data_IF_825785359986
#
_entry.id   IF_825785359986
#
_cell.length_a   1.000
_cell.length_b   1.000
_cell.length_c   1.000
_cell.angle_alpha   90.00
_cell.angle_beta   90.00
_cell.angle_gamma   90.00
#
_symmetry.space_group_name_H-M   'P 1'
#
loop_
_entity.id
_entity.type
_entity.pdbx_description
1 polymer ?
#
# COMPACT_ATOMS: atom_id res chain seq x y z
N UNK A 1 45.30 71.40 11.50
CA UNK A 1 45.27 69.84 12.22
C UNK A 1 44.43 68.94 10.75
N UNK A 2 45.25 68.86 9.93
CA UNK A 2 44.30 67.26 9.12
C UNK A 2 43.81 66.25 9.92
N UNK A 3 42.30 66.05 10.05
CA UNK A 3 41.85 64.67 10.76
C UNK A 3 41.77 63.28 9.80
N UNK A 4 43.01 62.44 9.77
CA UNK A 4 42.86 60.80 9.14
C UNK A 4 41.65 60.46 9.36
N UNK A 5 41.12 60.22 8.09
CA UNK A 5 39.16 59.53 8.08
C UNK A 5 40.42 58.36 8.55
N UNK A 6 39.62 57.34 9.00
CA UNK A 6 39.40 55.93 9.45
C UNK A 6 39.04 54.88 8.15
N UNK A 7 39.95 54.02 7.23
CA UNK A 7 39.08 53.51 6.81
C UNK A 7 37.71 52.42 7.36
N UNK A 8 36.86 52.20 6.68
CA UNK A 8 35.98 50.94 7.37
C UNK A 8 36.65 49.62 7.33
N UNK A 9 37.17 48.81 8.00
CA UNK A 9 37.41 47.53 8.25
C UNK A 9 37.09 46.77 7.05
N UNK A 10 37.92 46.49 6.19
CA UNK A 10 36.98 45.20 5.05
C UNK A 10 36.62 43.79 5.84
N UNK A 11 35.41 43.25 5.35
CA UNK A 11 35.20 42.20 5.80
C UNK A 11 35.95 40.39 5.03
N UNK A 12 36.51 40.05 6.03
CA UNK A 12 37.46 39.19 5.95
C UNK A 12 36.76 37.62 5.26
N UNK A 13 36.97 37.60 3.86
CA UNK A 13 36.41 36.80 2.91
C UNK A 13 36.94 35.55 3.28
N UNK A 14 37.74 34.85 3.50
CA UNK A 14 37.94 33.56 4.61
C UNK A 14 36.78 33.26 5.56
N UNK A 15 36.59 34.73 6.51
CA UNK A 15 35.45 33.62 7.78
C UNK A 15 33.92 34.20 6.89
N UNK A 16 34.24 35.35 6.04
CA UNK A 16 32.54 35.18 4.92
C UNK A 16 32.30 33.09 4.40
N UNK A 17 33.83 33.00 3.31
CA UNK A 17 33.32 31.74 3.12
C UNK A 17 33.40 30.65 4.09
N UNK A 18 33.87 30.50 4.89
CA UNK A 18 33.57 29.32 6.60
C UNK A 18 32.11 29.47 6.50
N UNK A 19 31.53 30.45 6.83
CA UNK A 19 30.10 30.57 7.40
C UNK A 19 29.30 30.01 6.14
N UNK A 20 29.63 30.90 4.81
CA UNK A 20 28.68 29.89 3.64
C UNK A 20 28.59 28.61 3.54
N UNK A 21 30.18 27.82 3.76
CA UNK A 21 30.20 26.42 3.84
C UNK A 21 29.50 25.56 5.08
N UNK A 22 29.74 26.43 5.85
CA UNK A 22 29.13 26.00 7.68
C UNK A 22 27.30 25.35 7.05
N UNK A 23 26.73 26.70 6.39
CA UNK A 23 25.17 27.05 5.75
C UNK A 23 25.05 25.88 5.26
N UNK A 24 25.70 25.74 4.01
CA UNK A 24 25.81 24.83 2.50
C UNK A 24 25.49 23.29 3.60
N UNK A 25 26.61 23.17 4.33
CA UNK A 25 26.51 21.78 5.25
C UNK A 25 25.49 21.49 6.02
N UNK A 26 25.32 22.41 6.61
CA UNK A 26 24.09 22.16 7.09
C UNK A 26 22.62 22.46 6.37
N UNK A 27 22.22 22.93 5.98
CA UNK A 27 21.13 22.62 4.87
C UNK A 27 21.30 21.12 3.75
N UNK A 28 22.53 20.70 3.40
CA UNK A 28 22.62 19.48 2.62
C UNK A 28 22.28 18.19 4.19
N UNK A 29 22.13 18.48 5.56
CA UNK A 29 22.31 17.23 6.44
C UNK A 29 21.04 17.42 6.89
N UNK A 30 20.30 18.60 6.71
CA UNK A 30 18.72 19.07 7.00
C UNK A 30 17.76 19.20 6.14
N UNK A 31 18.30 18.96 4.73
CA UNK A 31 17.45 18.46 3.63
C UNK A 31 17.34 16.96 3.26
N UNK A 32 18.26 16.68 3.74
CA UNK A 32 18.22 15.04 3.58
C UNK A 32 16.53 14.83 4.52
N UNK A 33 15.44 14.92 3.36
CA UNK A 33 14.33 13.92 3.89
C UNK A 33 14.51 12.95 4.08
N UNK A 34 14.46 11.83 4.88
CA UNK A 34 14.17 10.48 4.96
C UNK A 34 12.61 10.32 4.27
N UNK A 35 12.93 9.46 2.69
CA UNK A 35 12.01 9.43 2.28
C UNK A 35 11.00 8.58 2.86
N UNK A 36 10.07 8.56 3.68
CA UNK A 36 8.68 8.21 4.45
C UNK A 36 8.61 6.84 3.66
N UNK A 37 9.10 5.33 4.22
CA UNK A 37 8.83 4.18 3.73
C UNK A 37 7.76 4.03 4.10
N UNK A 38 6.37 4.85 3.77
CA UNK A 38 4.88 4.54 4.51
C UNK A 38 4.68 3.79 3.17
N UNK A 39 3.47 2.84 3.96
CA UNK A 39 2.76 2.04 2.89
C UNK A 39 2.12 3.41 1.86
N UNK A 40 1.94 3.63 0.79
CA UNK A 40 1.36 4.66 0.12
C UNK A 40 0.10 4.19 -0.51
N UNK A 41 -1.14 4.35 0.25
CA UNK A 41 -2.24 4.35 0.00
C UNK A 41 -3.34 5.65 -0.95
N UNK A 42 -3.80 4.74 -1.43
CA UNK A 42 -4.83 5.71 -2.14
C UNK A 42 -6.25 5.72 -1.17
N UNK A 43 -6.56 7.17 -0.69
CA UNK A 43 -7.68 7.02 -0.53
C UNK A 43 -8.75 6.83 -1.48
N UNK A 44 -10.24 6.19 -1.26
CA UNK A 44 -11.08 6.07 -2.36
C UNK A 44 -10.95 7.79 -2.46
N UNK A 45 -11.56 8.20 -3.39
CA UNK A 45 -12.50 9.16 -3.79
C UNK A 45 -13.39 9.55 -2.73
N UNK A 46 -13.92 10.87 -2.24
CA UNK A 46 -14.52 11.07 -1.65
C UNK A 46 -16.17 10.87 -2.47
N UNK A 47 -17.16 10.79 -1.92
CA UNK A 47 -18.18 9.98 -1.73
C UNK A 47 -18.60 11.19 -2.93
N UNK A 48 -18.98 11.20 -4.26
CA UNK A 48 -19.70 12.41 -4.90
C UNK A 48 -21.04 12.73 -4.72
N UNK A 49 -21.41 13.11 -4.16
CA UNK A 49 -23.19 13.79 -3.86
C UNK A 49 -23.73 13.27 -4.60
N UNK A 50 -24.08 12.46 -5.42
CA UNK A 50 -25.11 12.18 -6.69
C UNK A 50 -25.98 10.83 -5.61
N UNK A 51 -26.59 11.42 -5.75
CA UNK A 51 -28.40 10.73 -5.46
C UNK A 51 -28.59 10.62 -6.96
N UNK A 52 -27.98 9.22 -7.36
CA UNK A 52 -28.50 8.05 -8.30
C UNK A 52 -27.77 6.83 -8.72
N UNK A 53 -28.32 6.23 -7.65
CA UNK A 53 -28.12 4.83 -8.07
C UNK A 53 -27.10 4.01 -6.66
N UNK A 54 -28.03 3.76 -5.97
CA UNK A 54 -27.66 2.62 -5.09
C UNK A 54 -27.80 0.92 -5.93
N UNK A 55 -26.51 1.29 -7.15
CA UNK A 55 -26.58 -0.19 -7.56
C UNK A 55 -26.32 -0.91 -6.57
N UNK A 56 -27.05 -1.78 -5.45
CA UNK A 56 -26.84 -2.92 -4.96
C UNK A 56 -25.57 -3.75 -5.28
N UNK A 57 -24.77 -3.43 -5.67
CA UNK A 57 -23.56 -4.44 -5.91
C UNK A 57 -24.00 -5.11 -4.67
N UNK A 58 -24.23 -6.53 -5.00
CA UNK A 58 -24.40 -7.68 -4.02
C UNK A 58 -23.39 -8.40 -3.76
N UNK A 59 -22.19 -7.87 -3.49
CA UNK A 59 -20.76 -8.18 -3.14
C UNK A 59 -21.04 -9.91 -2.75
N UNK A 60 -20.99 -11.00 -3.45
CA UNK A 60 -20.85 -12.37 -2.76
C UNK A 60 -20.08 -12.55 -2.36
N UNK A 61 -20.66 -12.68 -0.22
CA UNK A 61 -19.93 -13.44 0.19
C UNK A 61 -18.79 -14.04 -0.10
N UNK A 62 -18.32 -15.06 -1.17
CA UNK A 62 -17.09 -15.33 -2.03
C UNK A 62 -16.40 -14.47 -2.34
N UNK A 63 -16.88 -13.36 -2.61
CA UNK A 63 -15.68 -12.17 -3.20
C UNK A 63 -14.99 -11.46 -1.88
N UNK A 64 -15.24 -12.10 -0.90
CA UNK A 64 -14.68 -11.03 0.69
C UNK A 64 -13.90 -11.58 1.67
N UNK A 65 -12.97 -11.75 1.24
CA UNK A 65 -11.96 -11.81 2.31
C UNK A 65 -11.87 -11.15 3.88
N UNK A 66 -13.26 -11.71 4.92
CA UNK A 66 -13.16 -10.63 5.93
C UNK A 66 -11.65 -11.06 7.09
N UNK A 67 -10.47 -10.17 7.18
CA UNK A 67 -9.28 -10.44 7.72
C UNK A 67 -10.28 -9.30 9.51
N UNK A 68 -10.15 -10.13 10.39
CA UNK A 68 -10.46 -9.09 11.63
C UNK A 68 -9.52 -9.58 12.71
N UNK A 69 -9.27 -8.65 13.31
CA UNK A 69 -8.19 -8.64 14.07
C UNK A 69 -9.22 -8.16 16.06
N UNK A 70 -8.83 -8.70 17.45
CA UNK A 70 -9.27 -8.37 18.09
C UNK A 70 -8.38 -7.80 19.37
N UNK A 71 -8.76 -7.13 20.27
CA UNK A 71 -7.92 -6.61 21.54
C UNK A 71 -6.65 -7.33 21.86
N UNK A 72 -6.86 -8.69 21.84
CA UNK A 72 -5.52 -9.77 21.97
C UNK A 72 -4.31 -9.78 20.72
N UNK A 73 -4.76 -8.64 19.54
CA UNK A 73 -3.97 -8.98 18.33
C UNK A 73 -4.00 -10.53 18.16
N UNK A 74 -5.13 -10.77 18.35
CA UNK A 74 -5.51 -12.24 17.57
C UNK A 74 -6.36 -12.03 16.58
N UNK A 75 -5.95 -13.11 15.06
CA UNK A 75 -6.44 -12.55 13.80
C UNK A 75 -7.22 -13.76 13.73
N UNK A 76 -8.32 -13.05 12.88
CA UNK A 76 -9.27 -14.05 12.54
C UNK A 76 -9.56 -13.91 10.85
N UNK A 77 -9.22 -14.79 9.91
CA UNK A 77 -9.37 -14.82 8.52
C UNK A 77 -10.70 -15.81 8.04
N UNK A 78 -11.62 -15.27 7.53
CA UNK A 78 -12.44 -15.95 6.81
C UNK A 78 -13.76 -16.91 7.39
N UNK A 79 -13.85 -16.27 8.97
CA UNK A 79 -14.28 -17.53 10.32
C UNK A 79 -13.39 -17.93 11.11
N UNK A 80 -11.80 -18.35 10.78
CA UNK A 80 -11.12 -19.28 11.40
C UNK A 80 -10.11 -18.23 11.93
N UNK A 81 -9.03 -18.53 13.18
CA UNK A 81 -8.13 -18.16 13.83
C UNK A 81 -7.12 -18.75 13.07
N UNK A 82 -6.17 -17.37 12.60
CA UNK A 82 -4.82 -17.94 12.30
C UNK A 82 -3.53 -17.03 12.29
N UNK A 83 -2.76 -17.74 11.99
CA UNK A 83 -1.19 -16.95 12.33
C UNK A 83 -0.98 -15.71 11.51
N UNK A 84 -0.47 -14.49 12.31
CA UNK A 84 -0.09 -13.71 10.96
C UNK A 84 0.81 -13.72 9.77
N UNK A 85 1.86 -15.27 9.92
CA UNK A 85 2.65 -15.89 9.39
C UNK A 85 1.82 -16.39 7.90
N UNK A 86 0.53 -16.91 8.01
CA UNK A 86 -0.11 -17.52 7.16
C UNK A 86 -1.02 -16.65 6.36
N UNK A 87 -1.34 -15.83 6.92
CA UNK A 87 -2.33 -14.67 6.11
C UNK A 87 -1.90 -14.24 5.03
N UNK A 88 -0.43 -14.34 4.76
CA UNK A 88 -0.30 -13.76 3.04
C UNK A 88 -0.33 -14.73 2.00
N UNK A 89 -0.10 -16.57 2.59
CA UNK A 89 -0.32 -17.75 1.43
C UNK A 89 -2.21 -17.19 1.35
N UNK A 90 -2.48 -17.11 2.21
CA UNK A 90 -4.09 -17.47 2.42
C UNK A 90 -4.73 -16.60 1.78
N UNK A 91 -4.34 -14.82 1.92
CA UNK A 91 -4.15 -13.91 0.57
C UNK A 91 -3.74 -14.40 -0.57
N UNK A 92 -2.79 -14.92 -0.75
CA UNK A 92 -2.68 -14.95 -2.28
C UNK A 92 -3.44 -15.87 -2.48
N UNK A 93 -4.06 -17.15 -2.11
CA UNK A 93 -4.75 -18.11 -2.37
C UNK A 93 -6.30 -17.31 -2.66
N UNK A 94 -6.97 -16.21 -1.74
CA UNK A 94 -7.93 -16.18 -2.16
C UNK A 94 -7.90 -14.95 -3.65
N UNK A 95 -6.88 -14.40 -3.80
CA UNK A 95 -6.62 -13.32 -4.97
C UNK A 95 -6.49 -13.71 -6.24
N UNK A 96 -5.53 -15.09 -6.38
CA UNK A 96 -5.63 -15.85 -7.36
C UNK A 96 -6.80 -16.64 -7.86
N UNK A 97 -7.04 -17.11 -6.80
CA UNK A 97 -7.85 -18.58 -6.77
C UNK A 97 -7.86 -19.49 -8.02
N UNK A 98 -6.55 -20.20 -7.61
CA UNK A 98 -5.69 -20.89 -8.53
C UNK A 98 -6.94 -22.34 -9.60
N UNK A 99 -7.55 -22.52 -8.63
CA UNK A 99 -8.54 -24.03 -8.84
C UNK A 99 -9.48 -23.67 -9.50
N UNK A 100 -10.48 -22.05 -9.58
CA UNK A 100 -11.31 -21.62 -9.33
C UNK A 100 -12.46 -22.28 -8.90
N UNK A 101 -12.25 -22.50 -7.35
CA UNK A 101 -12.72 -23.27 -6.48
C UNK A 101 -14.06 -22.03 -6.37
N UNK A 102 -15.37 -22.27 -5.51
CA UNK A 102 -16.31 -22.09 -5.72
C UNK A 102 -16.45 -21.33 -4.25
N UNK A 103 -15.75 -21.94 -3.14
CA UNK A 103 -15.92 -20.55 -2.24
C UNK A 103 -14.82 -19.21 -2.46
N UNK A 104 -13.99 -19.63 -3.73
CA UNK A 104 -13.28 -18.25 -3.93
C UNK A 104 -13.39 -17.50 -4.56
N UNK A 105 -13.18 -16.22 -4.89
CA UNK A 105 -13.78 -14.70 -5.49
C UNK A 105 -14.13 -15.74 -7.00
N UNK A 106 -15.25 -15.25 -7.62
CA UNK A 106 -15.29 -15.50 -9.16
C UNK A 106 -14.07 -15.07 -10.16
N UNK A 107 -13.89 -15.65 -11.27
CA UNK A 107 -13.38 -15.05 -12.13
C UNK A 107 -14.11 -14.69 -13.36
N UNK A 108 -13.49 -13.42 -13.91
CA UNK A 108 -14.20 -12.91 -14.80
C UNK A 108 -13.34 -12.79 -16.04
N UNK A 109 -14.04 -12.49 -17.34
CA UNK A 109 -12.87 -12.35 -18.60
C UNK A 109 -12.82 -10.94 -18.89
N UNK A 110 -11.26 -10.70 -19.14
CA UNK A 110 -11.11 -9.57 -19.52
C UNK A 110 -9.56 -9.49 -20.08
N UNK A 111 -9.97 -8.44 -21.29
CA UNK A 111 -8.93 -8.43 -22.12
C UNK A 111 -7.76 -7.27 -21.50
N UNK A 112 -6.62 -7.86 -21.12
CA UNK A 112 -5.68 -7.33 -20.66
C UNK A 112 -4.49 -7.05 -21.73
N UNK A 113 -3.95 -5.89 -22.21
CA UNK A 113 -2.40 -5.53 -22.73
C UNK A 113 -1.22 -6.70 -22.49
N UNK A 114 -0.75 -7.40 -23.57
CA UNK A 114 0.14 -8.43 -23.08
C UNK A 114 -0.40 -9.72 -22.80
N UNK A 115 -1.46 -9.62 -21.84
CA UNK A 115 -2.01 -10.95 -21.46
C UNK A 115 -3.51 -11.53 -22.26
N UNK A 116 -4.13 -10.78 -23.29
CA UNK A 116 -5.29 -11.11 -24.05
C UNK A 116 -5.99 -10.97 -23.16
N UNK A 117 -6.90 -12.39 -23.69
CA UNK A 117 -8.19 -12.40 -22.91
C UNK A 117 -8.02 -13.46 -21.40
N UNK A 118 -7.65 -13.19 -20.63
CA UNK A 118 -7.36 -13.67 -18.99
C UNK A 118 -8.96 -13.64 -18.11
N UNK A 119 -8.94 -14.84 -17.21
CA UNK A 119 -9.98 -15.30 -15.89
C UNK A 119 -9.09 -14.45 -14.78
N UNK A 120 -9.58 -13.36 -14.66
CA UNK A 120 -8.85 -12.70 -13.30
C UNK A 120 -10.12 -12.48 -12.33
N UNK A 121 -9.58 -12.44 -11.30
CA UNK A 121 -10.86 -12.06 -10.03
C UNK A 121 -10.50 -10.48 -9.47
N UNK A 122 -11.21 -10.06 -10.50
CA UNK A 122 -11.63 -8.63 -10.52
C UNK A 122 -12.65 -7.89 -8.97
N UNK A 123 -13.36 -8.76 -8.80
CA UNK A 123 -14.47 -8.30 -8.03
C UNK A 123 -13.59 -8.57 -6.75
N UNK A 124 -12.86 -9.46 -6.26
CA UNK A 124 -13.08 -9.81 -4.84
C UNK A 124 -12.20 -8.35 -3.76
N UNK A 125 -12.78 -8.49 -2.55
CA UNK A 125 -12.15 -7.75 -1.60
C UNK A 125 -11.42 -8.62 -0.45
N UNK A 126 -10.39 -7.63 0.00
CA UNK A 126 -10.22 -8.01 1.22
C UNK A 126 -10.42 -6.79 2.34
N UNK A 127 -11.45 -7.17 3.18
CA UNK A 127 -12.11 -6.23 4.03
C UNK A 127 -10.93 -6.25 5.34
N UNK A 128 -10.23 -5.61 5.92
CA UNK A 128 -9.67 -5.61 7.36
C UNK A 128 -10.60 -4.63 8.42
N UNK A 129 -10.59 -5.57 9.46
CA UNK A 129 -11.31 -4.63 10.87
C UNK A 129 -10.96 -4.89 11.84
N UNK A 130 -10.78 -3.69 12.09
CA UNK A 130 -9.83 -3.86 13.80
C UNK A 130 -10.71 -3.70 14.93
N UNK A 131 -10.49 -3.96 15.82
CA UNK A 131 -11.39 -3.75 17.44
C UNK A 131 -10.23 -2.69 17.82
N UNK A 132 -11.14 -1.50 18.72
CA UNK A 132 -10.42 -0.26 19.07
C UNK A 132 -9.61 -0.51 19.84
N UNK A 133 -9.58 -1.69 20.41
CA UNK A 133 -7.94 -2.24 21.27
C UNK A 133 -7.24 -2.86 20.62
N UNK A 134 -7.24 -3.07 19.14
CA UNK A 134 -5.71 -3.78 18.80
C UNK A 134 -4.33 -2.82 18.89
N UNK A 135 -3.53 -3.59 18.78
CA UNK A 135 -2.06 -2.75 18.85
C UNK A 135 -2.02 -2.63 17.45
N UNK A 136 -1.02 -1.28 17.47
CA UNK A 136 -0.47 -0.60 15.77
C UNK A 136 0.30 -1.78 15.35
N UNK A 137 0.96 -2.10 15.96
CA UNK A 137 2.33 -3.01 15.27
C UNK A 137 1.38 -4.08 14.88
N UNK A 138 0.35 -4.73 15.76
CA UNK A 138 -0.14 -5.89 14.88
C UNK A 138 -0.74 -5.53 13.52
N UNK A 139 -1.58 -4.34 14.05
CA UNK A 139 -2.41 -3.69 12.44
C UNK A 139 -1.43 -3.82 11.39
N UNK A 140 -0.49 -3.09 11.71
CA UNK A 140 0.91 -2.53 10.70
C UNK A 140 1.48 -4.05 9.90
N UNK A 141 1.41 -5.16 10.51
CA UNK A 141 1.99 -6.67 10.55
C UNK A 141 1.27 -7.14 9.14
N UNK A 142 -0.38 -6.77 9.84
CA UNK A 142 -1.01 -7.63 8.59
C UNK A 142 -1.40 -6.46 7.31
N UNK A 143 -1.46 -5.36 7.17
CA UNK A 143 -1.36 -4.48 6.41
C UNK A 143 -0.06 -4.88 5.74
N UNK A 144 1.26 -5.20 6.07
CA UNK A 144 2.41 -5.67 5.57
C UNK A 144 2.03 -7.18 4.81
N UNK A 145 1.74 -7.61 5.43
CA UNK A 145 1.34 -9.30 4.92
C UNK A 145 0.23 -9.32 3.67
N UNK A 146 -0.87 -8.60 4.16
CA UNK A 146 -1.42 -8.20 2.91
C UNK A 146 -1.06 -7.88 1.59
N UNK A 147 -0.46 -6.64 1.75
CA UNK A 147 0.46 -5.98 0.71
C UNK A 147 1.63 -6.89 0.08
N UNK A 148 2.41 -7.49 0.30
CA UNK A 148 3.21 -8.33 0.07
C UNK A 148 2.38 -9.68 -0.74
N UNK A 149 1.31 -10.30 -0.12
CA UNK A 149 0.68 -11.15 -1.12
C UNK A 149 0.40 -10.27 -2.20
N UNK A 150 0.26 -9.43 -2.66
CA UNK A 150 -0.07 -8.65 -4.18
C UNK A 150 1.17 -8.97 -4.33
N UNK A 151 1.60 -8.26 -3.63
CA UNK A 151 3.78 -7.97 -4.38
C UNK A 151 4.08 -9.11 -4.86
N UNK A 152 3.91 -10.25 -4.06
CA UNK A 152 4.36 -11.61 -4.48
C UNK A 152 3.41 -11.73 -6.04
N UNK A 153 2.43 -12.34 -6.15
CA UNK A 153 1.47 -12.69 -7.05
C UNK A 153 1.84 -11.84 -8.49
N UNK A 154 2.20 -9.90 -8.57
CA UNK A 154 2.54 -9.61 -9.18
C UNK A 154 4.04 -10.02 -9.64
N UNK A 155 5.01 -10.01 -9.13
CA UNK A 155 6.24 -10.68 -9.23
C UNK A 155 6.42 -11.91 -10.24
N UNK A 156 5.91 -12.73 -9.83
CA UNK A 156 5.30 -14.38 -10.01
C UNK A 156 5.37 -14.66 -11.70
N UNK A 157 3.87 -13.47 -11.82
CA UNK A 157 3.09 -13.34 -12.96
C UNK A 157 4.61 -12.47 -14.10
N UNK A 158 4.66 -11.18 -13.55
CA UNK A 158 5.80 -10.49 -14.16
C UNK A 158 7.08 -11.36 -14.61
N UNK A 159 7.48 -12.29 -13.74
CA UNK A 159 8.48 -13.12 -14.11
C UNK A 159 8.12 -13.98 -15.10
N UNK A 160 6.72 -14.99 -15.04
CA UNK A 160 6.37 -15.91 -15.92
C UNK A 160 6.22 -15.10 -17.23
N UNK A 161 5.90 -14.15 -17.50
CA UNK A 161 5.06 -13.51 -18.34
C UNK A 161 6.07 -12.98 -19.38
N UNK A 162 7.02 -12.17 -18.74
CA UNK A 162 8.62 -11.48 -19.09
C UNK A 162 9.19 -11.71 -19.21
N UNK A 163 9.64 -12.53 -18.35
CA UNK A 163 10.65 -13.31 -17.52
C UNK A 163 12.18 -12.28 -17.23
N UNK A 164 11.26 -11.76 -16.36
CA UNK A 164 12.34 -10.13 -15.61
C UNK A 164 11.35 -10.11 -14.12
N UNK A 165 11.85 -9.66 -13.28
CA UNK A 165 11.28 -8.78 -12.01
C UNK A 165 9.97 -7.84 -12.34
N UNK A 166 9.25 -7.57 -11.18
CA UNK A 166 8.13 -6.44 -11.83
C UNK A 166 8.98 -5.24 -12.17
N UNK A 167 10.00 -4.97 -10.92
CA UNK A 167 11.12 -3.42 -10.84
C UNK A 167 11.42 -2.99 -12.06
N UNK A 168 12.14 -4.29 -13.25
CA UNK A 168 12.82 -4.30 -13.98
C UNK A 168 11.49 -4.39 -15.59
N UNK A 169 10.12 -4.53 -15.24
CA UNK A 169 8.90 -3.86 -16.23
C UNK A 169 9.12 -2.50 -16.83
N UNK A 170 8.83 -2.64 -17.90
CA UNK A 170 8.44 -0.96 -18.52
C UNK A 170 7.05 -0.68 -17.82
N UNK A 171 6.70 0.62 -17.75
CA UNK A 171 5.85 1.43 -17.50
C UNK A 171 4.16 0.68 -17.39
N UNK A 172 4.20 0.47 -18.69
CA UNK A 172 2.85 -0.28 -19.65
C UNK A 172 2.88 -1.88 -19.41
N UNK A 173 4.17 -2.62 -19.04
CA UNK A 173 4.22 -3.95 -18.35
C UNK A 173 3.78 -3.91 -16.65
N UNK A 174 4.24 -3.26 -16.13
CA UNK A 174 3.46 -2.78 -14.73
C UNK A 174 2.29 -2.49 -14.64
N UNK A 175 1.62 -1.56 -15.65
CA UNK A 175 0.33 -1.23 -15.44
C UNK A 175 -0.45 -2.45 -15.64
N UNK A 176 -0.09 -3.14 -16.99
CA UNK A 176 -0.94 -4.56 -17.48
C UNK A 176 -1.02 -5.70 -16.23
N UNK A 177 0.23 -5.64 -15.98
CA UNK A 177 0.28 -6.85 -14.04
C UNK A 177 -0.15 -6.20 -12.97
N UNK A 178 -0.72 -4.82 -12.73
CA UNK A 178 -1.75 -4.30 -11.60
C UNK A 178 -3.04 -4.54 -11.46
N UNK A 179 -3.53 -4.15 -13.24
CA UNK A 179 -5.05 -4.60 -13.47
C UNK A 179 -4.86 -5.69 -13.64
N UNK A 180 -4.13 -6.95 -13.76
CA UNK A 180 -4.63 -8.59 -13.42
C UNK A 180 -4.29 -8.74 -12.03
N UNK A 181 -3.78 -8.17 -10.99
CA UNK A 181 -4.01 -8.31 -9.66
C UNK A 181 -4.25 -6.80 -9.01
N UNK A 182 -5.52 -6.14 -9.21
CA UNK A 182 -5.58 -5.02 -8.55
C UNK A 182 -5.41 -5.03 -7.39
N UNK A 183 -4.75 -4.17 -6.60
CA UNK A 183 -4.98 -4.24 -4.81
C UNK A 183 -6.60 -3.56 -3.80
N UNK A 184 -6.98 -4.09 -3.95
CA UNK A 184 -8.87 -4.36 -3.37
C UNK A 184 -8.90 -4.16 -2.05
N UNK A 185 -7.87 -3.53 -0.88
CA UNK A 185 -7.88 -3.44 0.70
C UNK A 185 -8.89 -2.50 1.13
N UNK A 186 -10.27 -3.12 1.56
CA UNK A 186 -10.94 -1.75 2.39
C UNK A 186 -10.86 -1.99 3.93
N UNK A 187 -10.72 -1.09 4.43
CA UNK A 187 -10.87 -1.27 6.38
C UNK A 187 -12.48 -0.59 6.32
N UNK A 188 -12.47 -1.26 7.04
CA UNK A 188 -14.18 -1.21 8.05
C UNK A 188 -13.43 -0.59 9.27
N UNK A 189 -15.25 0.07 9.53
CA UNK A 189 -14.84 1.28 10.47
C UNK A 189 -14.43 0.21 11.86
N UNK A 190 -13.70 0.73 13.12
CA UNK A 190 -13.55 -0.65 14.03
C UNK A 190 -14.26 -0.38 14.86
N UNK A 191 -15.13 -1.83 15.49
CA UNK A 191 -16.06 -2.15 16.18
C UNK A 191 -15.58 -2.65 17.16
N UNK A 192 -16.42 -2.21 18.31
CA UNK A 192 -16.27 -2.53 19.65
C UNK A 192 -16.79 -4.05 20.06
N UNK A 193 -15.97 -4.73 20.23
CA UNK A 193 -16.62 -6.21 19.78
C UNK A 193 -16.45 -6.84 21.71
N UNK A 194 -17.83 -6.57 22.56
CA UNK A 194 -17.95 -6.56 23.95
C UNK A 194 -18.08 -5.51 24.79
N UNK A 195 -18.67 -4.67 24.79
CA UNK A 195 -19.22 -3.74 25.25
C UNK A 195 -21.04 -4.10 25.72
N UNK A 196 -21.16 -4.65 27.04
CA UNK A 196 -22.36 -4.00 27.49
C UNK A 196 -22.28 -2.67 28.76
#
# INVERSE_FOLDING_TARGET
MARKKRGVPGINSSSTADIAFMLLIFFLITTSMDTDRGLARRLPPPPENDQHEKSDIIVKERNVLQVRVNKNDELMVGGEFLDIKQLRAKAKEFIANPNNDDNLPEKHAKNLPFFGNVMITEKHVISVQNDVGTSYDAYIQIQNELVAAYNELRNELAQSQFGKALADCSEEEKQAVIDYYPQKISEAEPKKYGGK
#
